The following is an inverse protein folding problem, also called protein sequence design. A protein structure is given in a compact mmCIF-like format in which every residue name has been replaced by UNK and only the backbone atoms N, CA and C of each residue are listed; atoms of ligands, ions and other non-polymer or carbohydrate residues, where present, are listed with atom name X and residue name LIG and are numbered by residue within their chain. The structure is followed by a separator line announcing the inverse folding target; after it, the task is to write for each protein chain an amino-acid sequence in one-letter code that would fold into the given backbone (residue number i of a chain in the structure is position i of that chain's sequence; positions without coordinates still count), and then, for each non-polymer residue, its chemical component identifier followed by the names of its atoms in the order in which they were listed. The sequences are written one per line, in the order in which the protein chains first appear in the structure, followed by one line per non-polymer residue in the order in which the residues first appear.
data_IF_781063568134
#
_entry.id   IF_781063568134
#
_cell.length_a   1.000
_cell.length_b   1.000
_cell.length_c   1.000
_cell.angle_alpha   90.00
_cell.angle_beta   90.00
_cell.angle_gamma   90.00
#
_symmetry.space_group_name_H-M   'P 1'
#
loop_
_entity.id
_entity.type
_entity.pdbx_description
1 polymer ?
#
# COMPACT_ATOMS: atom_id res chain seq x y z
N UNK A 1 47.35 49.05 -44.00
CA UNK A 1 48.51 48.12 -44.36
C UNK A 1 49.43 48.28 -42.68
N UNK A 2 49.71 47.09 -42.47
CA UNK A 2 50.34 46.18 -41.74
C UNK A 2 50.07 46.24 -40.02
N UNK A 3 49.34 44.68 -39.63
CA UNK A 3 50.60 43.80 -39.21
C UNK A 3 51.08 44.35 -37.99
N UNK A 4 50.71 43.25 -36.57
CA UNK A 4 51.25 42.31 -35.29
C UNK A 4 51.34 43.21 -34.24
N UNK A 5 51.21 42.76 -33.45
CA UNK A 5 52.29 42.45 -32.09
C UNK A 5 51.87 41.12 -31.45
N UNK A 6 52.67 40.54 -31.33
CA UNK A 6 52.64 39.06 -30.69
C UNK A 6 53.46 39.70 -29.49
N UNK A 7 52.77 39.29 -27.93
CA UNK A 7 53.83 38.53 -26.99
C UNK A 7 52.92 38.18 -25.58
N UNK A 8 52.99 36.81 -25.64
CA UNK A 8 53.20 36.34 -24.48
C UNK A 8 53.49 36.67 -23.21
N UNK A 9 51.88 36.86 -22.25
CA UNK A 9 52.07 36.75 -20.42
C UNK A 9 52.20 35.42 -20.31
N UNK A 10 53.12 35.02 -19.48
CA UNK A 10 53.59 33.79 -18.52
C UNK A 10 52.79 33.41 -17.62
N UNK A 11 52.62 32.50 -16.73
CA UNK A 11 52.67 32.09 -15.19
C UNK A 11 51.82 32.24 -14.24
N UNK A 12 51.26 31.16 -13.82
CA UNK A 12 50.79 30.68 -12.58
C UNK A 12 49.43 31.46 -12.10
N UNK A 13 48.63 30.29 -11.89
CA UNK A 13 47.53 30.17 -10.69
C UNK A 13 47.62 29.00 -10.32
N UNK A 14 48.82 28.66 -9.23
CA UNK A 14 48.21 27.13 -8.69
C UNK A 14 46.60 26.95 -8.19
N UNK A 15 46.05 25.81 -7.60
CA UNK A 15 44.90 25.88 -7.43
C UNK A 15 44.38 24.36 -7.65
N UNK A 16 44.36 24.00 -6.45
CA UNK A 16 43.39 22.80 -5.93
C UNK A 16 42.52 21.30 -6.15
N UNK A 17 43.69 20.77 -6.26
CA UNK A 17 43.23 19.28 -6.01
C UNK A 17 41.41 19.21 -5.54
N UNK A 18 40.48 19.49 -6.15
CA UNK A 18 39.14 19.06 -5.47
C UNK A 18 39.18 17.77 -5.98
N UNK A 19 38.99 17.06 -4.36
CA UNK A 19 38.64 16.17 -3.79
C UNK A 19 37.17 15.29 -4.48
N UNK A 20 37.20 14.32 -5.34
CA UNK A 20 35.93 13.60 -5.72
C UNK A 20 35.60 12.81 -4.42
N UNK A 21 34.93 13.91 -3.37
CA UNK A 21 34.06 13.55 -2.18
C UNK A 21 32.47 13.37 -2.46
N UNK A 22 32.22 12.74 -3.11
CA UNK A 22 30.50 12.16 -2.85
C UNK A 22 30.38 11.46 -3.76
N UNK A 23 31.32 9.60 -3.40
CA UNK A 23 30.59 8.79 -3.74
C UNK A 23 29.46 8.55 -2.69
N UNK A 24 27.96 9.60 -3.36
CA UNK A 24 26.63 9.58 -1.95
C UNK A 24 26.43 8.41 -1.97
N UNK A 25 26.56 7.39 -1.15
CA UNK A 25 26.03 6.29 -0.71
C UNK A 25 24.38 6.37 -0.97
N UNK A 26 24.23 5.33 -2.63
CA UNK A 26 22.42 5.46 -2.78
C UNK A 26 22.16 4.48 -1.68
N UNK A 27 21.77 4.55 -0.58
CA UNK A 27 20.87 4.35 0.54
C UNK A 27 19.38 4.25 -0.51
N UNK A 28 19.59 3.50 -0.72
CA UNK A 28 18.28 2.55 -0.89
C UNK A 28 17.51 2.41 0.41
N UNK A 29 17.21 3.63 0.80
CA UNK A 29 15.79 3.24 2.12
C UNK A 29 15.09 2.53 1.62
N UNK A 30 15.06 1.28 1.37
CA UNK A 30 14.42 0.03 1.74
C UNK A 30 13.00 0.55 2.21
N UNK A 31 11.94 1.18 1.62
CA UNK A 31 11.21 2.05 2.58
C UNK A 31 10.35 1.05 3.20
N UNK A 32 11.01 0.78 4.59
CA UNK A 32 10.27 0.31 5.97
C UNK A 32 9.11 0.58 5.69
N UNK A 33 7.86 -0.36 5.12
CA UNK A 33 6.77 0.64 4.91
C UNK A 33 5.96 0.63 6.12
N UNK A 34 6.64 1.65 6.78
CA UNK A 34 5.75 2.00 8.64
C UNK A 34 4.56 2.37 8.20
N UNK A 35 4.01 1.80 9.00
CA UNK A 35 2.46 1.34 9.16
C UNK A 35 1.52 3.16 8.27
N UNK A 36 0.40 2.54 7.41
CA UNK A 36 0.44 4.01 6.74
C UNK A 36 -0.32 4.59 7.19
N UNK A 37 -0.37 6.30 7.68
CA UNK A 37 -0.61 6.96 7.62
C UNK A 37 -2.27 6.80 7.22
N UNK A 38 -3.44 7.20 8.00
CA UNK A 38 -4.90 7.39 7.08
C UNK A 38 -4.37 8.33 6.22
N UNK A 39 -4.25 8.12 4.82
CA UNK A 39 -4.48 8.83 3.57
C UNK A 39 -3.65 8.00 2.57
N UNK A 40 -2.38 7.02 3.13
CA UNK A 40 -1.54 6.67 2.46
C UNK A 40 -1.93 5.69 0.90
N UNK A 41 -3.37 5.00 1.08
CA UNK A 41 -4.22 4.39 0.06
C UNK A 41 -4.81 4.78 -0.96
N UNK A 42 -4.83 5.97 -0.90
CA UNK A 42 -5.71 6.78 -2.12
C UNK A 42 -5.08 6.44 -3.68
N UNK A 43 -5.50 5.27 -4.72
CA UNK A 43 -4.82 4.82 -5.57
C UNK A 43 -4.96 3.23 -5.51
N UNK A 44 -5.12 2.48 -4.42
CA UNK A 44 -5.47 1.13 -4.52
C UNK A 44 -6.77 0.60 -4.13
N UNK A 45 -7.26 -0.70 -5.31
CA UNK A 45 -8.12 -1.06 -5.69
C UNK A 45 -8.81 -1.38 -4.15
N UNK A 46 -9.99 -1.50 -4.15
CA UNK A 46 -11.20 -1.63 -3.22
C UNK A 46 -11.14 -3.22 -3.60
N UNK A 47 -10.88 -4.49 -2.99
CA UNK A 47 -11.55 -5.53 -2.60
C UNK A 47 -12.79 -6.07 -2.82
N UNK A 48 -13.04 -7.28 -2.74
CA UNK A 48 -14.51 -8.00 -2.63
C UNK A 48 -14.74 -7.94 -1.21
N UNK A 49 -16.33 -7.62 -1.35
CA UNK A 49 -16.93 -7.64 0.12
C UNK A 49 -17.06 -9.05 0.74
N UNK A 50 -16.12 -9.42 1.88
CA UNK A 50 -16.00 -10.74 2.47
C UNK A 50 -17.38 -10.58 3.34
N UNK A 51 -17.22 -9.40 4.31
CA UNK A 51 -18.56 -9.31 5.18
C UNK A 51 -18.99 -7.68 4.93
N UNK A 52 -20.16 -7.42 4.96
CA UNK A 52 -21.13 -6.05 5.23
C UNK A 52 -21.53 -6.05 6.54
N UNK A 53 -21.07 -6.85 7.92
CA UNK A 53 -20.91 -6.20 9.30
C UNK A 53 -19.12 -6.23 9.54
N UNK A 54 -18.66 -5.44 10.48
CA UNK A 54 -17.34 -5.59 11.04
C UNK A 54 -17.05 -6.51 11.75
N UNK A 55 -15.71 -6.81 12.09
CA UNK A 55 -15.69 -8.11 12.76
C UNK A 55 -14.57 -7.29 14.18
N UNK A 56 -14.36 -7.91 15.61
CA UNK A 56 -13.93 -7.33 16.47
C UNK A 56 -12.82 -8.14 16.77
N UNK A 57 -11.53 -8.17 16.71
CA UNK A 57 -10.28 -8.45 17.43
C UNK A 57 -9.73 -8.29 18.34
N UNK A 58 -8.87 -8.95 18.96
CA UNK A 58 -8.14 -8.68 20.26
C UNK A 58 -7.05 -8.64 19.33
N UNK A 59 -5.90 -7.61 19.59
CA UNK A 59 -4.94 -7.13 18.64
C UNK A 59 -4.48 -6.75 19.76
N UNK A 60 -2.88 -7.46 20.30
CA UNK A 60 -1.63 -7.54 21.19
C UNK A 60 -1.17 -6.30 20.77
N UNK A 61 -0.80 -5.00 21.72
CA UNK A 61 0.37 -4.64 21.40
C UNK A 61 1.87 -4.68 21.07
N UNK A 62 2.28 -4.43 19.53
CA UNK A 62 3.57 -4.67 19.30
C UNK A 62 3.81 -5.54 17.99
N UNK A 63 2.31 -6.14 18.93
CA UNK A 63 2.75 -7.52 17.57
C UNK A 63 1.89 -7.10 16.11
N UNK A 64 2.40 -7.59 14.99
CA UNK A 64 2.68 -7.53 13.37
C UNK A 64 1.70 -8.08 12.75
N UNK A 65 0.36 -7.22 12.37
CA UNK A 65 -1.05 -7.90 11.66
C UNK A 65 -0.79 -7.90 10.29
N UNK A 66 -1.45 -8.97 9.26
CA UNK A 66 -1.51 -8.54 8.21
C UNK A 66 -2.89 -8.78 7.97
N UNK A 67 -3.95 -7.18 7.28
CA UNK A 67 -5.35 -7.15 7.41
C UNK A 67 -5.77 -7.62 5.74
N UNK A 68 -6.62 -7.79 5.02
CA UNK A 68 -6.52 -8.80 4.05
C UNK A 68 -7.51 -7.77 3.40
N UNK A 69 -6.79 -7.49 2.04
CA UNK A 69 -7.14 -6.47 1.15
C UNK A 69 -8.25 -6.95 0.53
N UNK A 70 -8.04 -7.90 -0.38
CA UNK A 70 -8.54 -8.33 -1.62
C UNK A 70 -10.04 -8.85 -1.52
N UNK A 71 -10.13 -9.32 -0.03
CA UNK A 71 -12.14 -10.02 0.03
C UNK A 71 -11.91 -11.35 0.44
N UNK A 72 -10.80 -12.26 -0.88
CA UNK A 72 -10.99 -13.75 -0.16
C UNK A 72 -9.80 -14.59 0.29
N UNK A 73 -9.86 -14.00 1.27
CA UNK A 73 -9.35 -14.72 2.74
C UNK A 73 -9.77 -15.63 3.35
N UNK A 74 -9.58 -17.11 3.53
CA UNK A 74 -10.28 -17.64 4.38
C UNK A 74 -10.04 -17.48 6.08
N UNK A 75 -9.06 -16.75 6.25
CA UNK A 75 -8.93 -16.87 7.71
C UNK A 75 -9.42 -14.97 7.92
N UNK A 76 -10.62 -14.60 7.34
CA UNK A 76 -10.84 -12.82 7.56
C UNK A 76 -11.24 -12.56 8.88
N UNK A 77 -10.62 -11.36 10.15
CA UNK A 77 -10.14 -10.11 8.51
C UNK A 77 -8.56 -10.52 8.45
N UNK A 78 -7.82 -11.59 8.65
CA UNK A 78 -6.45 -11.60 8.21
C UNK A 78 -6.47 -11.85 6.93
N UNK A 79 -5.08 -11.94 6.14
CA UNK A 79 -4.47 -12.67 5.09
C UNK A 79 -3.98 -13.46 5.32
N UNK A 80 -4.29 -14.72 4.36
CA UNK A 80 -3.97 -15.88 4.28
C UNK A 80 -2.82 -16.12 3.13
N UNK A 81 -3.07 -15.13 1.80
CA UNK A 81 -2.27 -14.82 0.67
C UNK A 81 -2.95 -15.82 -0.40
N UNK A 82 -4.39 -15.58 -0.30
CA UNK A 82 -4.91 -15.67 -1.11
C UNK A 82 -5.19 -14.59 -2.35
N UNK A 83 -4.61 -13.27 -2.10
CA UNK A 83 -4.55 -12.15 -2.71
C UNK A 83 -3.48 -13.09 -4.10
N UNK A 84 -2.19 -13.58 -3.74
CA UNK A 84 -1.53 -14.14 -4.83
C UNK A 84 -2.25 -14.68 -6.40
N UNK A 85 -3.31 -15.37 -5.79
CA UNK A 85 -3.97 -16.10 -7.22
C UNK A 85 -4.85 -15.10 -7.98
N UNK A 86 -4.80 -13.53 -7.47
CA UNK A 86 -5.38 -12.33 -7.94
C UNK A 86 -4.15 -11.80 -8.77
N UNK A 87 -3.19 -11.62 -8.98
CA UNK A 87 -2.09 -11.13 -9.35
C UNK A 87 -1.66 -11.60 -10.52
N UNK A 88 -2.63 -12.33 -11.39
CA UNK A 88 -2.63 -12.64 -12.92
C UNK A 88 -1.05 -13.19 -13.61
N UNK A 89 -0.88 -13.83 -14.82
CA UNK A 89 0.57 -14.20 -14.87
C UNK A 89 1.27 -13.07 -16.45
N UNK A 90 0.62 -11.72 -16.02
CA UNK A 90 1.28 -10.35 -16.40
C UNK A 90 3.06 -9.91 -16.58
N UNK A 91 3.30 -10.39 -17.75
CA UNK A 91 4.79 -10.24 -17.64
C UNK A 91 5.45 -9.13 -16.99
N UNK A 92 4.59 -8.19 -16.59
CA UNK A 92 5.61 -6.96 -15.81
C UNK A 92 5.08 -7.04 -14.39
N UNK A 93 6.35 -6.83 -13.46
CA UNK A 93 6.22 -6.80 -11.70
C UNK A 93 5.49 -5.82 -11.36
N UNK A 94 4.53 -5.25 -11.72
CA UNK A 94 3.46 -4.38 -11.26
C UNK A 94 2.27 -5.27 -10.70
N UNK A 95 2.81 -6.87 -10.17
CA UNK A 95 1.78 -7.56 -9.77
C UNK A 95 1.12 -7.57 -7.98
N UNK A 96 0.78 -6.80 -8.00
CA UNK A 96 0.84 -5.66 -6.32
C UNK A 96 -0.57 -5.47 -6.17
N UNK A 97 -1.48 -5.89 -6.84
CA UNK A 97 -3.35 -5.05 -6.82
C UNK A 97 -3.52 -5.12 -5.54
N UNK A 98 -3.87 -6.23 -4.89
CA UNK A 98 -3.96 -6.31 -3.65
C UNK A 98 -3.14 -6.41 -2.10
N UNK A 99 -1.84 -5.94 -2.35
CA UNK A 99 -1.22 -6.22 -0.77
C UNK A 99 -2.18 -5.91 1.02
N UNK A 100 -1.43 -7.22 1.23
CA UNK A 100 -2.30 -6.88 2.73
C UNK A 100 -1.63 -5.74 3.12
N UNK A 101 -2.52 -5.16 4.30
CA UNK A 101 -2.00 -3.86 4.76
C UNK A 101 -1.24 -4.57 6.30
N UNK A 102 0.15 -4.37 6.05
CA UNK A 102 0.40 -4.70 7.60
C UNK A 102 0.85 -3.28 8.71
N UNK A 103 0.27 -3.64 9.79
CA UNK A 103 -0.25 -2.52 10.99
C UNK A 103 0.43 -3.44 12.40
N UNK A 104 0.45 -2.58 13.13
CA UNK A 104 0.73 -3.06 14.82
C UNK A 104 -0.13 -2.05 15.53
N UNK A 105 -0.51 -1.96 16.78
CA UNK A 105 -1.20 -1.60 17.78
C UNK A 105 -0.17 -1.37 18.91
N UNK A 106 -1.15 -0.22 19.58
CA UNK A 106 0.01 0.52 20.80
C UNK A 106 -0.27 -0.38 21.55
N UNK A 107 -1.44 -0.65 22.28
CA UNK A 107 -2.07 -1.16 23.32
C UNK A 107 -2.56 -2.31 22.52
N UNK A 108 -2.97 -3.52 23.84
CA UNK A 108 -3.86 -4.55 23.66
C UNK A 108 -5.08 -4.30 24.06
N UNK A 109 -6.21 -4.32 22.76
CA UNK A 109 -7.05 -4.29 23.33
C UNK A 109 -8.29 -4.86 22.36
N UNK A 110 -9.34 -4.89 22.19
CA UNK A 110 -10.40 -5.49 21.32
C UNK A 110 -10.50 -4.00 20.24
N UNK A 111 -10.34 -4.16 19.12
CA UNK A 111 -10.54 -3.41 17.48
C UNK A 111 -11.26 -4.16 16.41
N UNK A 112 -12.35 -2.97 16.06
CA UNK A 112 -13.23 -3.58 14.96
C UNK A 112 -12.39 -3.06 13.61
N UNK A 113 -12.44 -4.34 13.26
CA UNK A 113 -11.65 -4.45 11.58
C UNK A 113 -12.59 -4.82 10.28
N UNK A 114 -12.44 -3.83 9.25
CA UNK A 114 -13.03 -4.05 7.92
C UNK A 114 -13.46 -4.99 7.53
N UNK A 115 -14.73 -5.65 7.01
CA UNK A 115 -14.50 -7.07 6.24
C UNK A 115 -15.39 -6.59 4.84
N UNK A 116 -15.78 -5.77 4.73
CA UNK A 116 -16.78 -4.91 3.37
C UNK A 116 -15.39 -4.50 2.21
N UNK A 117 -13.88 -4.51 2.73
CA UNK A 117 -12.97 -3.74 2.08
C UNK A 117 -13.72 -2.46 1.23
N UNK A 118 -14.22 -2.17 1.89
CA UNK A 118 -14.61 -0.50 1.17
C UNK A 118 -13.88 0.83 2.13
N UNK A 119 -13.99 0.56 3.18
CA UNK A 119 -13.94 1.13 4.25
C UNK A 119 -12.13 1.95 3.39
N UNK A 120 -12.52 3.56 3.83
CA UNK A 120 -11.56 4.54 3.57
C UNK A 120 -10.58 4.70 4.82
N UNK A 121 -10.75 4.14 5.87
CA UNK A 121 -9.95 3.87 7.08
C UNK A 121 -9.46 2.41 7.08
N UNK A 122 -8.62 2.30 6.69
CA UNK A 122 -8.61 0.56 6.68
C UNK A 122 -6.96 0.58 7.53
N UNK A 123 -7.26 -0.09 8.39
CA UNK A 123 -7.76 -1.93 8.16
C UNK A 123 -9.02 -1.67 9.43
N UNK A 124 -9.21 -0.34 9.48
CA UNK A 124 -10.45 -0.21 10.47
C UNK A 124 -11.57 -0.38 10.15
N UNK A 125 -12.60 -0.03 10.95
CA UNK A 125 -14.06 0.22 10.21
C UNK A 125 -14.60 1.33 10.51
N UNK A 126 -15.06 2.13 9.34
CA UNK A 126 -15.67 3.66 9.38
C UNK A 126 -17.07 4.02 9.19
N UNK A 127 -17.75 2.73 9.08
CA UNK A 127 -19.02 2.55 8.63
C UNK A 127 -19.25 2.63 7.55
N UNK A 128 -18.72 2.68 6.39
CA UNK A 128 -18.85 2.59 5.00
C UNK A 128 -19.64 1.28 4.30
N UNK A 129 -19.72 0.37 5.47
CA UNK A 129 -20.64 -0.85 5.23
C UNK A 129 -21.71 -1.09 5.01
N UNK A 130 -22.35 0.58 5.58
CA UNK A 130 -24.07 0.83 6.19
C UNK A 130 -24.46 1.31 4.56
N UNK A 131 -23.76 1.84 3.61
CA UNK A 131 -24.13 2.83 2.72
C UNK A 131 -24.51 1.61 1.70
N UNK A 132 -26.36 1.36 1.20
CA UNK A 132 -26.76 0.90 0.55
C UNK A 132 -26.33 0.41 -1.13
N UNK A 133 -25.45 1.11 -1.53
CA UNK A 133 -24.47 0.39 -2.50
C UNK A 133 -23.51 -0.65 -2.35
N UNK A 134 -23.25 -0.84 -1.00
CA UNK A 134 -22.63 -1.70 -0.29
C UNK A 134 -22.88 -3.07 0.28
N UNK A 135 -24.21 -2.48 1.14
CA UNK A 135 -25.04 -3.46 1.54
C UNK A 135 -25.86 -4.44 0.70
N UNK A 136 -26.32 -3.92 -0.30
CA UNK A 136 -26.83 -4.49 -1.88
C UNK A 136 -26.00 -5.77 -2.10
N UNK A 137 -25.19 -5.16 -2.14
CA UNK A 137 -24.26 -6.11 -2.97
C UNK A 137 -23.70 -8.12 -2.54
N UNK A 138 -23.85 -8.16 -1.23
CA UNK A 138 -24.32 -9.33 -0.34
C UNK A 138 -25.62 -9.88 -1.00
N UNK A 139 -26.63 -9.27 -1.17
CA UNK A 139 -27.98 -10.49 -1.66
C UNK A 139 -27.88 -11.01 -2.77
N UNK A 140 -27.07 -10.74 -3.51
CA UNK A 140 -27.41 -11.65 -5.06
C UNK A 140 -25.97 -12.60 -5.40
N UNK A 141 -25.61 -13.03 -4.37
CA UNK A 141 -24.25 -13.60 -3.62
C UNK A 141 -24.20 -15.20 -3.71
N UNK A 142 -25.73 -15.89 -3.67
CA UNK A 142 -25.46 -17.06 -3.53
C UNK A 142 -26.71 -17.52 -4.71
N UNK A 143 -27.00 -18.61 -5.49
CA UNK A 143 -27.32 -18.80 -6.52
C UNK A 143 -29.12 -19.05 -6.32
N UNK A 144 -29.13 -19.28 -4.89
CA UNK A 144 -30.56 -19.26 -4.64
C UNK A 144 -31.25 -18.04 -4.60
N UNK A 145 -30.76 -16.71 -3.77
CA UNK A 145 -31.15 -15.73 -3.81
C UNK A 145 -31.75 -15.06 -5.26
N UNK A 146 -31.15 -15.57 -6.22
CA UNK A 146 -31.26 -15.18 -7.97
C UNK A 146 -32.70 -16.16 -8.52
N UNK A 147 -33.10 -17.28 -7.95
CA UNK A 147 -34.32 -17.95 -8.35
C UNK A 147 -35.63 -17.63 -7.61
N UNK A 148 -35.65 -16.99 -6.22
CA UNK A 148 -36.71 -16.22 -5.84
C UNK A 148 -37.36 -15.20 -6.47
N UNK A 149 -36.38 -13.91 -7.38
CA UNK A 149 -36.96 -13.29 -7.73
C UNK A 149 -37.34 -13.15 -9.56
N UNK A 150 -37.02 -14.32 -9.75
CA UNK A 150 -37.97 -14.74 -10.97
C UNK A 150 -39.15 -15.25 -10.76
#
# INVERSE_FOLDING_TARGET
MAMLSRHTLDLLYVGSLQQFAGIGAIRSASKTLHGPNPGDWQGFPKGSIADNRPIKVTLEAGKKYAWCTCGLSHTQPMCDGSHKKLDGSSFTKSHMKFRPIRFEVEETKDYWLCQCKQSDNRPYCDGTHRNEDIADKKKFATTEDVIENL
#
